data_IF_810145842114
#
_entry.id   IF_810145842114
#
_cell.length_a   1.000
_cell.length_b   1.000
_cell.length_c   1.000
_cell.angle_alpha   90.00
_cell.angle_beta   90.00
_cell.angle_gamma   90.00
#
_symmetry.space_group_name_H-M   'P 1'
#
loop_
_entity.id
_entity.type
_entity.pdbx_description
1 polymer ?
#
# COMPACT_ATOMS: atom_id res chain seq x y z
N UNK A 1 -68.86 37.51 -3.99
CA UNK A 1 -67.84 38.31 -4.36
C UNK A 1 -66.73 37.15 -4.77
N UNK A 2 -66.77 37.09 -6.65
CA UNK A 2 -65.68 36.11 -6.94
C UNK A 2 -64.26 36.28 -7.00
N UNK A 3 -63.86 37.30 -6.66
CA UNK A 3 -62.45 37.76 -6.64
C UNK A 3 -61.76 37.24 -4.99
N UNK A 4 -62.94 37.09 -3.69
CA UNK A 4 -62.24 36.20 -2.93
C UNK A 4 -62.04 35.09 -2.96
N UNK A 5 -62.96 34.40 -3.80
CA UNK A 5 -63.12 32.81 -4.14
C UNK A 5 -61.31 32.73 -4.86
N UNK A 6 -61.16 33.34 -5.77
CA UNK A 6 -59.83 33.10 -6.70
C UNK A 6 -58.51 33.23 -5.73
N UNK A 7 -58.61 34.49 -4.58
CA UNK A 7 -58.03 34.52 -3.29
C UNK A 7 -57.53 33.32 -2.73
N UNK A 8 -59.03 32.82 -2.31
CA UNK A 8 -58.61 31.47 -1.41
C UNK A 8 -57.95 30.11 -1.97
N UNK A 9 -58.48 30.19 -3.32
CA UNK A 9 -57.72 28.77 -4.42
C UNK A 9 -56.58 29.39 -3.98
N UNK A 10 -56.04 30.65 -4.62
CA UNK A 10 -54.52 30.58 -4.59
C UNK A 10 -53.71 30.43 -3.39
N UNK A 11 -53.97 30.79 -2.51
CA UNK A 11 -53.15 30.70 -0.90
C UNK A 11 -53.56 29.03 -0.99
N UNK A 12 -54.41 28.11 -1.53
CA UNK A 12 -54.49 26.89 -0.61
C UNK A 12 -53.34 26.50 -1.36
N UNK A 13 -53.14 26.64 -2.90
CA UNK A 13 -52.63 26.34 -3.64
C UNK A 13 -50.98 26.64 -3.21
N UNK A 14 -50.66 27.95 -3.00
CA UNK A 14 -49.20 28.13 -2.54
C UNK A 14 -48.91 27.43 -1.11
N UNK A 15 -50.27 27.28 -0.31
CA UNK A 15 -49.51 25.91 0.98
C UNK A 15 -49.35 24.93 0.57
N UNK A 16 -49.96 24.14 -0.22
CA UNK A 16 -49.43 22.56 -0.62
C UNK A 16 -48.35 22.78 -1.56
N UNK A 17 -47.95 23.68 -2.30
CA UNK A 17 -46.72 24.30 -2.83
C UNK A 17 -45.45 23.82 -1.78
N UNK A 18 -45.99 25.13 -0.70
CA UNK A 18 -45.16 25.47 0.05
C UNK A 18 -44.83 23.73 1.58
N UNK A 19 -45.31 22.99 1.66
CA UNK A 19 -45.60 22.12 2.14
C UNK A 19 -44.84 20.90 1.12
N UNK A 20 -45.43 20.81 0.16
CA UNK A 20 -44.50 19.52 -0.53
C UNK A 20 -42.89 20.53 -1.10
N UNK A 21 -42.62 21.64 -0.94
CA UNK A 21 -41.05 21.40 -1.43
C UNK A 21 -40.49 21.86 0.30
N UNK A 22 -41.44 21.86 1.39
CA UNK A 22 -40.66 21.89 2.45
C UNK A 22 -40.60 20.26 2.82
N UNK A 23 -41.38 19.37 2.27
CA UNK A 23 -41.33 17.59 2.33
C UNK A 23 -40.00 17.83 1.53
N UNK A 24 -40.17 17.69 0.39
CA UNK A 24 -39.02 17.45 -0.42
C UNK A 24 -37.89 18.17 -0.08
N UNK A 25 -37.86 19.01 -0.15
CA UNK A 25 -36.38 20.04 0.64
C UNK A 25 -35.45 18.84 1.53
N UNK A 26 -36.78 18.75 3.27
CA UNK A 26 -36.29 17.66 4.13
C UNK A 26 -36.03 16.51 3.52
N UNK A 27 -36.27 15.63 2.56
CA UNK A 27 -35.67 14.30 2.12
C UNK A 27 -34.64 14.56 0.73
N UNK A 28 -34.10 15.83 0.49
CA UNK A 28 -32.88 15.74 -0.59
C UNK A 28 -31.87 16.35 0.12
N UNK A 29 -32.31 16.85 1.34
CA UNK A 29 -31.10 17.14 2.49
C UNK A 29 -30.73 16.08 3.77
N UNK A 30 -31.08 14.61 3.38
CA UNK A 30 -30.28 13.63 4.01
C UNK A 30 -30.04 12.45 2.58
N UNK A 31 -28.90 13.28 2.26
CA UNK A 31 -27.44 12.62 2.13
C UNK A 31 -26.35 12.96 3.07
N UNK A 32 -26.58 12.64 4.32
CA UNK A 32 -26.11 12.58 5.39
C UNK A 32 -25.56 11.37 5.45
N UNK A 33 -24.57 11.54 4.74
CA UNK A 33 -23.61 9.65 4.50
C UNK A 33 -22.98 9.70 5.88
N UNK A 34 -23.03 10.78 7.18
CA UNK A 34 -22.52 11.26 8.36
C UNK A 34 -23.08 10.23 9.52
N UNK A 35 -23.76 9.47 8.86
CA UNK A 35 -23.67 7.76 10.38
C UNK A 35 -22.72 7.29 10.06
N UNK A 36 -22.08 8.02 11.18
CA UNK A 36 -20.64 7.49 11.51
C UNK A 36 -20.50 6.46 11.17
N UNK A 37 -19.37 5.96 10.14
CA UNK A 37 -18.99 4.76 10.31
C UNK A 37 -18.39 4.14 10.93
N UNK A 38 -18.68 3.73 12.20
CA UNK A 38 -17.42 3.23 12.80
C UNK A 38 -16.02 2.74 13.15
N UNK A 39 -14.62 3.08 13.02
CA UNK A 39 -13.68 2.86 12.18
C UNK A 39 -13.87 1.34 11.65
N UNK A 40 -14.41 0.44 12.25
CA UNK A 40 -14.46 -0.95 12.22
C UNK A 40 -15.49 -1.10 10.85
N UNK A 41 -16.58 -0.67 10.69
CA UNK A 41 -17.42 -0.83 9.95
C UNK A 41 -16.95 -0.05 8.28
N UNK A 42 -16.16 0.81 8.53
CA UNK A 42 -15.57 1.27 7.34
C UNK A 42 -14.39 0.05 6.91
N UNK A 43 -13.78 0.06 8.12
CA UNK A 43 -12.36 -0.92 7.73
C UNK A 43 -13.45 -2.06 6.80
N UNK A 44 -14.33 -2.26 7.20
CA UNK A 44 -14.91 -3.75 6.98
C UNK A 44 -15.36 -3.18 5.67
N UNK A 45 -15.88 -2.18 5.13
CA UNK A 45 -16.25 -1.48 3.82
C UNK A 45 -14.60 -1.74 2.28
N UNK A 46 -13.55 -1.42 2.92
CA UNK A 46 -12.87 -1.31 2.47
C UNK A 46 -12.05 -2.87 2.40
N UNK A 47 -12.67 -2.90 3.38
CA UNK A 47 -11.95 -4.57 3.08
C UNK A 47 -12.85 -5.50 1.79
N UNK A 48 -13.50 -4.80 1.70
CA UNK A 48 -14.47 -5.44 0.43
C UNK A 48 -14.42 -4.69 -1.03
N UNK A 49 -14.17 -3.28 -1.08
CA UNK A 49 -13.83 -2.93 -2.07
C UNK A 49 -12.91 -1.64 -2.05
N UNK A 50 -11.45 -1.63 -1.75
CA UNK A 50 -10.52 -0.22 -1.47
C UNK A 50 -10.68 0.93 -1.85
N UNK A 51 -11.72 0.41 -3.55
CA UNK A 51 -11.42 1.67 -4.50
C UNK A 51 -12.72 2.93 -3.91
N UNK A 52 -13.29 2.70 -2.48
CA UNK A 52 -14.52 3.54 -2.57
C UNK A 52 -14.18 4.65 -1.97
N UNK A 53 -13.27 4.39 -1.66
CA UNK A 53 -12.77 5.93 -1.04
C UNK A 53 -11.32 6.24 -1.43
N UNK A 54 -10.92 7.47 -1.56
CA UNK A 54 -9.30 8.26 -1.74
C UNK A 54 -8.27 7.78 -1.01
N UNK A 55 -7.32 7.30 -1.18
CA UNK A 55 -6.20 7.00 -0.36
C UNK A 55 -6.20 8.08 1.38
N UNK A 56 -5.81 9.21 0.95
CA UNK A 56 -5.93 10.50 1.65
C UNK A 56 -7.14 10.27 2.55
N UNK A 57 -8.14 10.09 1.77
CA UNK A 57 -9.58 9.94 2.50
C UNK A 57 -9.27 8.51 3.80
N UNK A 58 -9.11 7.92 3.36
CA UNK A 58 -8.78 6.15 3.94
C UNK A 58 -7.72 6.60 5.30
N UNK A 59 -6.68 7.24 4.75
CA UNK A 59 -6.08 7.47 6.01
C UNK A 59 -6.29 8.65 6.74
N UNK A 60 -7.30 9.70 6.54
CA UNK A 60 -7.42 10.64 7.45
C UNK A 60 -8.90 9.89 8.23
N UNK A 61 -9.68 9.12 7.86
CA UNK A 61 -10.96 8.23 8.77
C UNK A 61 -10.31 7.39 9.07
N UNK A 62 -9.54 6.77 9.18
CA UNK A 62 -9.20 5.13 9.58
C UNK A 62 -8.26 5.47 10.62
N UNK A 63 -7.24 6.47 10.26
CA UNK A 63 -5.64 6.18 11.04
C UNK A 63 -4.46 5.53 10.99
N UNK A 64 -3.61 5.72 11.36
CA UNK A 64 -2.77 4.89 11.36
C UNK A 64 -2.79 3.57 11.66
N UNK A 65 -2.96 3.04 12.80
CA UNK A 65 -3.38 1.78 13.15
C UNK A 65 -4.63 1.32 12.40
N UNK A 66 -5.34 1.71 12.26
CA UNK A 66 -6.54 1.15 11.03
C UNK A 66 -6.21 0.84 9.63
N UNK A 67 -5.22 1.59 9.50
CA UNK A 67 -4.52 1.56 7.82
C UNK A 67 -4.19 0.76 7.82
N UNK A 68 -2.93 -0.06 8.90
CA UNK A 68 -2.28 -1.09 8.97
C UNK A 68 -3.09 -2.22 9.04
N UNK A 69 -4.14 -2.59 9.42
CA UNK A 69 -4.84 -3.33 9.51
C UNK A 69 -5.37 -3.60 8.13
N UNK A 70 -5.72 -2.81 7.43
CA UNK A 70 -6.19 -2.45 6.00
C UNK A 70 -4.96 -3.07 5.12
N UNK A 71 -3.55 -2.79 5.56
CA UNK A 71 -2.13 -3.17 4.80
C UNK A 71 -2.52 -4.53 4.69
N UNK A 72 -2.04 -4.55 5.58
CA UNK A 72 -1.98 -6.63 5.97
C UNK A 72 -3.44 -7.27 5.49
N UNK A 73 -4.49 -6.59 5.61
CA UNK A 73 -5.38 -7.47 5.16
C UNK A 73 -5.07 -7.54 3.52
N UNK A 74 -5.45 -6.53 2.71
CA UNK A 74 -5.56 -6.67 1.33
C UNK A 74 -3.83 -7.23 0.64
N UNK A 75 -2.84 -7.25 1.53
CA UNK A 75 -1.50 -7.90 0.88
C UNK A 75 -2.10 -9.74 1.12
N UNK A 76 -3.06 -9.95 1.45
CA UNK A 76 -3.43 -11.53 1.94
C UNK A 76 -4.53 -12.19 0.89
N UNK A 77 -5.01 -11.36 0.19
CA UNK A 77 -6.31 -11.33 -0.50
C UNK A 77 -5.79 -11.72 -1.84
N UNK A 78 -6.11 -13.22 -2.52
CA UNK A 78 -5.99 -13.44 -3.44
C UNK A 78 -6.35 -13.57 -4.68
N UNK A 79 -7.45 -12.52 -4.18
CA UNK A 79 -9.02 -12.33 -5.30
C UNK A 79 -8.07 -11.39 -6.64
N UNK A 80 -7.82 -12.11 -7.75
CA UNK A 80 -7.27 -11.16 -8.61
C UNK A 80 -8.32 -9.55 -9.26
N UNK A 81 -9.02 -9.45 -9.02
CA UNK A 81 -9.90 -8.28 -9.29
C UNK A 81 -9.59 -6.64 -7.90
N UNK A 82 -9.61 -7.52 -6.83
CA UNK A 82 -9.17 -7.26 -5.18
C UNK A 82 -7.58 -6.58 -5.66
N UNK A 83 -6.97 -7.88 -6.22
CA UNK A 83 -5.60 -7.66 -6.45
C UNK A 83 -5.02 -6.25 -6.88
N UNK A 84 -5.81 -6.04 -8.43
CA UNK A 84 -5.95 -5.12 -9.13
C UNK A 84 -6.04 -3.58 -8.49
N UNK A 85 -7.19 -3.60 -7.69
CA UNK A 85 -7.63 -2.25 -7.40
C UNK A 85 -7.10 -1.77 -5.94
N UNK A 86 -6.51 -2.75 -5.62
CA UNK A 86 -5.55 -2.95 -4.50
C UNK A 86 -4.01 -2.15 -4.46
N UNK A 87 -3.44 -2.91 -5.62
CA UNK A 87 -1.87 -2.45 -5.71
C UNK A 87 -2.08 -0.88 -5.87
N UNK A 88 -3.01 -0.14 -6.68
CA UNK A 88 -2.68 1.63 -6.90
C UNK A 88 -3.07 2.23 -4.89
N UNK A 89 -4.28 1.95 -4.30
CA UNK A 89 -4.79 2.12 -2.97
C UNK A 89 -3.10 2.01 -2.04
N UNK A 90 -2.64 0.45 -2.22
CA UNK A 90 -1.82 0.11 -1.33
C UNK A 90 -0.40 0.91 -1.57
N UNK A 91 0.19 1.35 -2.80
CA UNK A 91 1.16 2.20 -2.82
C UNK A 91 1.22 3.50 -2.09
N UNK A 92 -0.45 4.30 -2.73
CA UNK A 92 -0.26 4.97 -2.26
C UNK A 92 -0.36 5.52 -1.11
N UNK A 93 -1.17 4.75 -0.11
CA UNK A 93 -1.56 4.39 1.59
C UNK A 93 -0.04 4.35 2.15
N UNK A 94 1.08 3.47 1.47
CA UNK A 94 2.40 3.71 1.75
C UNK A 94 3.33 5.02 1.64
N UNK A 95 2.98 5.52 0.76
CA UNK A 95 3.41 6.71 -0.15
C UNK A 95 3.03 8.02 1.40
N UNK A 96 1.83 8.24 1.35
CA UNK A 96 1.32 8.95 2.49
C UNK A 96 1.80 8.83 4.16
N UNK A 97 1.65 7.39 4.17
CA UNK A 97 2.36 7.43 5.44
C UNK A 97 4.09 7.50 5.82
N UNK A 98 4.86 7.32 4.50
CA UNK A 98 6.20 7.78 4.64
C UNK A 98 6.58 9.26 4.42
N UNK A 99 5.52 9.67 4.05
CA UNK A 99 5.32 11.32 4.15
C UNK A 99 5.46 12.14 5.37
N UNK A 100 4.72 11.30 6.44
CA UNK A 100 4.27 11.60 7.74
C UNK A 100 5.59 11.49 8.34
N UNK A 101 5.74 12.42 9.08
CA UNK A 101 6.72 12.56 10.00
C UNK A 101 6.35 12.33 12.07
N UNK A 102 5.23 11.48 11.90
CA UNK A 102 4.95 11.68 13.28
C UNK A 102 4.68 9.99 13.84
N UNK A 103 4.99 10.25 14.81
CA UNK A 103 4.97 7.93 16.15
C UNK A 103 4.18 7.35 15.60
N UNK A 104 2.69 7.69 15.02
CA UNK A 104 1.84 6.53 14.89
C UNK A 104 2.01 6.22 13.11
N UNK A 105 1.88 7.23 12.13
CA UNK A 105 2.50 6.97 10.79
C UNK A 105 3.49 6.13 10.89
N UNK A 106 5.00 6.07 11.46
CA UNK A 106 6.17 5.98 11.65
C UNK A 106 5.89 4.12 12.36
N UNK A 107 5.61 4.21 13.69
CA UNK A 107 5.02 2.79 14.05
C UNK A 107 4.13 1.79 13.04
N UNK A 108 3.34 2.36 12.23
CA UNK A 108 2.58 1.60 11.71
C UNK A 108 3.29 1.03 9.98
N UNK A 109 4.14 1.78 9.50
CA UNK A 109 5.03 0.95 9.08
C UNK A 109 6.09 0.42 9.58
N UNK A 110 6.72 0.77 10.27
CA UNK A 110 7.75 0.00 11.08
C UNK A 110 6.81 -1.69 11.41
N UNK A 111 5.22 -1.68 11.57
CA UNK A 111 5.09 -2.78 11.85
C UNK A 111 4.53 -3.67 10.72
N UNK A 112 4.20 -3.19 9.64
CA UNK A 112 4.08 -3.72 8.26
C UNK A 112 5.00 -4.19 7.75
N UNK A 113 6.42 -3.52 7.84
CA UNK A 113 7.72 -4.11 7.55
C UNK A 113 8.30 -4.78 8.36
N UNK A 114 7.94 -5.37 9.62
CA UNK A 114 8.06 -5.97 11.07
C UNK A 114 9.33 -6.94 10.10
N UNK A 115 10.02 -7.30 11.28
CA UNK A 115 11.08 -8.32 11.38
C UNK A 115 10.68 -9.05 12.27
N UNK A 116 10.19 -10.59 12.40
CA UNK A 116 10.25 -11.28 13.40
C UNK A 116 11.18 -11.29 14.43
N UNK A 117 12.85 -10.64 13.88
CA UNK A 117 14.05 -10.90 15.01
C UNK A 117 14.24 -9.53 15.28
N UNK A 118 14.22 -9.63 16.72
CA UNK A 118 14.55 -7.68 17.42
C UNK A 118 16.22 -7.40 16.60
N UNK A 119 16.95 -8.12 16.94
CA UNK A 119 18.78 -7.79 16.96
C UNK A 119 18.66 -8.73 15.45
N UNK A 120 18.08 -8.14 14.28
CA UNK A 120 18.00 -8.50 13.16
C UNK A 120 19.23 -7.08 12.27
N UNK A 121 20.04 -7.88 12.12
CA UNK A 121 21.13 -6.65 11.43
C UNK A 121 20.43 -5.47 10.07
N UNK A 122 20.95 -4.50 10.23
CA UNK A 122 20.22 -3.24 9.35
C UNK A 122 20.17 -3.55 8.09
N UNK A 123 21.07 -4.27 7.48
CA UNK A 123 20.87 -4.58 5.92
C UNK A 123 20.45 -6.06 5.55
N UNK A 124 19.59 -6.86 6.48
CA UNK A 124 18.31 -7.53 6.56
C UNK A 124 17.06 -6.89 6.37
N UNK A 125 17.55 -6.01 7.63
CA UNK A 125 15.87 -5.39 7.21
C UNK A 125 15.66 -4.12 6.55
N UNK A 126 17.16 -3.84 5.92
CA UNK A 126 16.62 -2.65 4.95
C UNK A 126 15.82 -3.86 3.80
N UNK A 127 16.54 -4.93 3.11
CA UNK A 127 16.06 -5.55 2.01
C UNK A 127 14.70 -5.99 2.66
N UNK A 128 14.32 -6.82 3.65
CA UNK A 128 13.38 -7.25 3.86
C UNK A 128 12.40 -6.27 3.55
N UNK A 129 12.61 -4.50 4.40
CA UNK A 129 11.53 -3.40 4.32
C UNK A 129 11.23 -3.69 2.40
N UNK A 130 11.90 -3.63 1.80
CA UNK A 130 12.09 -3.25 0.23
C UNK A 130 11.43 -4.81 -0.07
N UNK A 131 11.37 -5.68 -0.13
CA UNK A 131 10.50 -7.24 -0.54
C UNK A 131 9.26 -6.44 -0.02
N UNK A 132 8.69 -6.28 1.16
CA UNK A 132 7.51 -6.11 1.55
C UNK A 132 6.81 -4.88 0.98
N UNK A 133 7.99 -4.12 0.97
CA UNK A 133 7.19 -2.67 -0.05
C UNK A 133 6.99 -2.84 -1.45
N UNK A 134 7.69 -3.74 -2.11
CA UNK A 134 7.34 -4.24 -3.71
C UNK A 134 6.32 -5.24 -3.63
N UNK A 135 6.59 -6.39 -2.96
CA UNK A 135 5.48 -7.37 -2.91
C UNK A 135 4.90 -8.03 -2.01
N UNK A 136 4.89 -6.62 -0.87
CA UNK A 136 3.23 -7.02 0.26
C UNK A 136 4.13 -7.96 0.99
N UNK A 137 3.19 -8.21 2.20
CA UNK A 137 3.45 -9.15 3.58
C UNK A 137 3.94 -10.70 3.44
N UNK A 138 3.09 -10.96 2.01
CA UNK A 138 3.48 -12.58 1.62
C UNK A 138 5.11 -12.22 1.00
N UNK A 139 5.83 -11.66 0.62
CA UNK A 139 7.09 -11.28 -0.50
C UNK A 139 6.81 -12.64 -1.40
N UNK A 140 5.58 -12.53 -2.17
CA UNK A 140 5.12 -13.74 -3.01
C UNK A 140 5.69 -13.05 -4.44
N UNK A 141 5.79 -14.23 -5.25
CA UNK A 141 6.38 -13.46 -7.20
C UNK A 141 5.61 -14.89 -7.82
N UNK A 142 4.74 -14.73 -8.51
CA UNK A 142 3.72 -15.77 -9.20
C UNK A 142 4.97 -16.63 -10.11
N UNK A 143 4.56 -17.69 -9.70
CA UNK A 143 5.41 -18.58 -10.84
C UNK A 143 5.40 -18.52 -12.32
N UNK A 144 6.22 -18.78 -13.54
CA UNK A 144 6.30 -18.55 -14.93
C UNK A 144 4.92 -19.51 -15.54
N UNK A 145 4.83 -19.24 -16.99
CA UNK A 145 3.92 -20.22 -17.51
C UNK A 145 4.45 -21.49 -17.38
N UNK A 146 5.86 -21.99 -17.05
CA UNK A 146 6.34 -23.27 -17.32
C UNK A 146 6.14 -24.06 -15.53
N UNK A 147 5.79 -23.12 -15.04
CA UNK A 147 5.21 -23.81 -13.24
C UNK A 147 7.20 -23.42 -12.50
N UNK A 148 7.83 -22.52 -12.94
CA UNK A 148 9.04 -22.54 -12.30
C UNK A 148 9.20 -21.50 -11.17
N UNK A 149 9.12 -21.63 -10.24
CA UNK A 149 9.31 -20.82 -8.84
C UNK A 149 10.23 -19.88 -9.14
N UNK A 150 9.51 -18.75 -8.40
CA UNK A 150 10.35 -17.47 -8.31
C UNK A 150 11.73 -17.53 -7.51
N UNK A 151 12.72 -17.03 -7.75
CA UNK A 151 14.20 -16.89 -7.32
C UNK A 151 14.18 -15.35 -6.78
N UNK A 152 14.88 -15.47 -5.64
CA UNK A 152 15.73 -13.94 -5.23
C UNK A 152 17.22 -14.38 -5.29
N UNK A 153 17.56 -13.19 -5.88
CA UNK A 153 19.08 -13.24 -5.84
C UNK A 153 19.43 -11.51 -5.12
N UNK A 154 20.40 -11.93 -4.63
CA UNK A 154 20.96 -10.88 -3.19
C UNK A 154 22.67 -10.49 -3.77
N UNK A 155 23.11 -9.30 -3.86
CA UNK A 155 24.25 -9.32 -3.94
C UNK A 155 24.83 -8.85 -2.51
N UNK A 156 25.77 -8.99 -1.85
CA UNK A 156 25.93 -8.81 -0.84
C UNK A 156 27.47 -8.38 -0.63
N UNK A 157 28.45 -7.74 -0.07
CA UNK A 157 29.19 -7.78 0.51
C UNK A 157 29.51 -9.07 1.60
N UNK A 158 31.04 -9.91 1.22
CA UNK A 158 31.27 -11.13 1.42
C UNK A 158 31.20 -10.79 3.53
N UNK A 159 31.65 -9.90 3.99
CA UNK A 159 30.86 -9.61 5.23
C UNK A 159 29.54 -9.31 5.99
N UNK A 160 28.60 -9.30 4.66
CA UNK A 160 27.14 -9.12 4.90
C UNK A 160 26.56 -10.23 5.98
N UNK A 161 25.71 -10.27 7.25
CA UNK A 161 25.00 -11.46 7.50
C UNK A 161 24.20 -12.08 6.20
N UNK A 162 24.20 -12.99 6.12
CA UNK A 162 23.02 -14.13 5.59
C UNK A 162 22.23 -14.82 6.46
N UNK A 163 20.84 -14.38 5.67
CA UNK A 163 19.56 -14.86 6.67
C UNK A 163 18.58 -14.63 5.83
N UNK A 164 17.51 -14.94 6.56
CA UNK A 164 16.14 -15.47 5.79
C UNK A 164 15.05 -14.01 5.50
N UNK A 165 14.91 -13.74 4.60
CA UNK A 165 14.10 -12.77 4.37
C UNK A 165 12.75 -12.81 4.23
N UNK A 166 12.48 -14.40 4.37
CA UNK A 166 10.49 -14.96 4.39
C UNK A 166 10.27 -14.57 2.72
N UNK A 167 11.29 -15.00 1.76
CA UNK A 167 10.61 -14.73 0.34
C UNK A 167 10.00 -16.27 0.23
N UNK A 168 8.93 -16.31 -0.43
CA UNK A 168 8.49 -17.30 -0.96
C UNK A 168 8.74 -17.88 -1.98
N UNK A 169 10.20 -18.40 -2.25
CA UNK A 169 10.60 -19.53 -3.41
C UNK A 169 11.91 -19.32 -2.75
N UNK A 170 12.80 -19.32 -4.39
CA UNK A 170 14.33 -20.11 -3.64
C UNK A 170 15.43 -18.52 -3.52
N UNK A 171 16.12 -18.55 -2.51
CA UNK A 171 16.90 -17.38 -1.62
C UNK A 171 18.12 -17.73 -2.32
N UNK A 172 19.10 -17.03 -3.25
CA UNK A 172 20.72 -16.87 -3.52
C UNK A 172 21.70 -16.01 -2.96
N UNK A 173 22.32 -16.15 -1.86
CA UNK A 173 23.37 -15.14 -1.62
C UNK A 173 24.74 -15.67 -2.75
N UNK A 174 25.23 -13.92 -3.44
CA UNK A 174 26.09 -13.97 -4.41
C UNK A 174 27.02 -12.83 -3.94
N UNK A 175 28.33 -13.08 -3.93
CA UNK A 175 29.65 -12.01 -3.63
C UNK A 175 29.18 -10.92 -5.76
N UNK A 176 29.87 -9.98 -5.37
CA UNK A 176 28.65 -8.77 -6.41
C UNK A 176 30.02 -9.21 -7.06
N UNK A 177 31.14 -10.21 -7.14
CA UNK A 177 32.04 -9.96 -8.41
C UNK A 177 31.75 -11.41 -9.16
N UNK A 178 30.80 -12.71 -8.42
CA UNK A 178 30.99 -13.54 -8.58
C UNK A 178 29.96 -13.45 -10.18
N UNK A 179 29.45 -14.53 -11.13
CA UNK A 179 28.96 -13.99 -12.64
C UNK A 179 27.64 -15.16 -11.55
N UNK A 180 26.41 -14.78 -11.75
CA UNK A 180 24.78 -15.07 -11.62
C UNK A 180 24.57 -16.09 -11.79
N UNK A 181 24.27 -17.63 -11.67
CA UNK A 181 23.64 -18.74 -12.28
C UNK A 181 22.25 -17.98 -13.46
N UNK A 182 22.22 -18.66 -14.56
CA UNK A 182 21.01 -18.86 -15.36
C UNK A 182 20.04 -18.61 -14.50
N UNK A 183 18.91 -17.07 -14.50
CA UNK A 183 17.62 -17.85 -13.71
C UNK A 183 16.58 -18.66 -15.07
N UNK A 184 15.98 -19.56 -13.81
CA UNK A 184 15.32 -21.00 -13.93
C UNK A 184 13.88 -20.18 -14.26
N UNK A 185 13.42 -18.87 -13.99
CA UNK A 185 11.93 -18.77 -13.94
C UNK A 185 11.80 -17.48 -13.47
N UNK A 186 10.99 -16.46 -12.83
CA UNK A 186 10.61 -15.02 -12.41
C UNK A 186 11.57 -14.66 -11.42
N UNK A 187 12.44 -13.94 -11.53
CA UNK A 187 13.57 -13.28 -10.63
C UNK A 187 13.45 -11.90 -10.20
N UNK A 188 13.79 -11.96 -8.57
CA UNK A 188 14.21 -10.68 -8.32
C UNK A 188 15.35 -10.15 -7.74
N UNK A 189 16.33 -9.60 -8.37
CA UNK A 189 17.47 -9.47 -8.33
C UNK A 189 17.79 -7.90 -7.09
N UNK A 190 18.39 -8.20 -5.88
CA UNK A 190 18.70 -7.12 -5.46
C UNK A 190 20.27 -6.61 -5.51
N UNK A 191 20.76 -5.38 -5.88
CA UNK A 191 22.04 -5.39 -5.66
C UNK A 191 22.45 -4.88 -3.91
N UNK A 192 23.49 -4.41 -3.48
CA UNK A 192 24.38 -4.13 -2.26
C UNK A 192 23.73 -2.81 -1.75
N UNK A 193 23.09 -3.06 -0.40
CA UNK A 193 22.98 -2.07 0.31
C UNK A 193 23.96 -1.07 0.02
N UNK A 194 23.35 0.45 -0.91
CA UNK A 194 24.66 1.36 -0.59
C UNK A 194 23.81 2.63 0.73
N UNK A 195 24.90 2.43 1.88
CA UNK A 195 24.99 3.30 2.87
C UNK A 195 25.44 5.05 2.18
N UNK A 196 24.46 5.86 2.32
CA UNK A 196 24.54 7.43 2.41
C UNK A 196 25.21 8.01 3.43
N UNK A 197 24.39 7.39 4.40
CA UNK A 197 24.80 7.60 6.16
C UNK A 197 24.57 6.70 6.75
N UNK A 198 24.58 6.79 8.05
CA UNK A 198 23.92 5.87 9.13
C UNK A 198 22.66 5.71 9.30
N UNK A 199 21.63 6.48 8.61
CA UNK A 199 20.36 6.71 9.04
C UNK A 199 19.92 6.71 7.56
N UNK A 200 20.53 6.74 6.57
CA UNK A 200 19.96 6.86 4.74
C UNK A 200 20.32 5.67 3.84
N UNK A 201 19.55 4.80 3.37
CA UNK A 201 20.42 4.03 2.44
C UNK A 201 19.16 4.39 0.95
N UNK A 202 19.67 3.58 -0.01
CA UNK A 202 19.65 2.96 -0.91
C UNK A 202 20.04 1.06 -1.37
N UNK A 203 18.21 0.75 -2.26
CA UNK A 203 18.68 -0.58 -2.98
C UNK A 203 18.30 -0.30 -4.11
N UNK A 204 19.02 -0.81 -4.72
CA UNK A 204 18.55 -1.09 -6.23
C UNK A 204 17.78 -2.48 -6.39
N UNK A 205 16.93 -2.43 -6.97
CA UNK A 205 15.85 -3.85 -6.92
C UNK A 205 15.70 -4.27 -8.34
N UNK A 206 15.39 -5.24 -9.12
CA UNK A 206 15.46 -5.70 -10.50
C UNK A 206 14.33 -6.72 -9.96
N UNK A 207 12.68 -6.41 -10.94
CA UNK A 207 11.77 -7.53 -10.66
C UNK A 207 12.05 -8.03 -12.07
N UNK A 208 11.80 -9.11 -12.69
CA UNK A 208 11.74 -9.63 -13.82
C UNK A 208 10.35 -10.88 -13.59
N UNK A 209 9.81 -10.33 -14.17
CA UNK A 209 8.31 -11.68 -14.42
C UNK A 209 8.57 -12.63 -15.36
N UNK A 210 8.95 -12.29 -16.83
CA UNK A 210 9.87 -13.22 -17.82
C UNK A 210 11.39 -12.46 -18.00
N UNK A 211 11.88 -12.93 -19.19
CA UNK A 211 12.61 -12.78 -19.54
C UNK A 211 12.55 -11.41 -20.23
N UNK A 212 11.58 -10.36 -21.15
CA UNK A 212 11.26 -9.82 -21.53
C UNK A 212 10.35 -8.36 -21.16
N UNK A 213 9.83 -8.88 -19.70
CA UNK A 213 9.30 -8.04 -18.82
C UNK A 213 9.69 -7.98 -17.22
N UNK A 214 10.19 -6.71 -17.15
CA UNK A 214 10.57 -6.16 -15.53
C UNK A 214 10.58 -5.10 -15.66
N UNK A 215 10.97 -4.61 -14.35
CA UNK A 215 11.11 -3.25 -13.76
C UNK A 215 12.74 -3.20 -12.71
N UNK A 216 13.26 -2.21 -12.93
CA UNK A 216 14.14 -1.61 -12.17
C UNK A 216 13.63 -0.60 -11.53
N UNK A 217 13.57 -0.78 -9.94
CA UNK A 217 12.99 0.34 -8.73
C UNK A 217 14.64 0.60 -7.99
N UNK A 218 14.67 1.91 -7.67
CA UNK A 218 16.10 2.47 -6.73
C UNK A 218 14.98 2.90 -5.60
N UNK A 219 15.21 2.23 -4.30
CA UNK A 219 14.07 2.18 -3.26
C UNK A 219 14.73 3.37 -2.18
N UNK A 220 14.29 4.52 -1.70
CA UNK A 220 15.13 4.96 -0.68
C UNK A 220 14.63 4.62 0.30
N UNK A 221 15.65 4.40 1.89
CA UNK A 221 15.05 4.48 2.78
C UNK A 221 16.06 5.30 3.74
N UNK A 222 15.27 5.85 4.76
CA UNK A 222 15.67 6.14 6.02
C UNK A 222 15.35 5.60 7.79
N UNK A 223 16.41 5.69 8.48
CA UNK A 223 16.22 5.70 9.99
C UNK A 223 15.40 6.48 10.57
N UNK A 224 14.10 6.50 10.94
CA UNK A 224 13.12 7.55 11.68
C UNK A 224 13.25 6.82 13.07
N UNK A 225 13.52 6.97 13.98
CA UNK A 225 13.14 6.76 15.20
C UNK A 225 13.62 5.31 15.52
N UNK A 226 14.52 5.11 14.91
CA UNK A 226 15.81 3.76 15.27
C UNK A 226 14.64 2.75 13.75
N UNK A 227 13.67 2.96 13.16
CA UNK A 227 13.38 2.27 12.37
C UNK A 227 13.42 2.56 10.86
N UNK A 228 14.02 1.69 10.56
CA UNK A 228 13.96 1.45 8.76
C UNK A 228 12.60 1.64 7.76
N UNK A 229 12.10 2.86 7.02
CA UNK A 229 10.55 3.12 6.43
C UNK A 229 11.59 3.62 5.01
N UNK A 230 10.44 2.65 3.84
CA UNK A 230 10.95 3.36 2.66
C UNK A 230 10.41 5.33 2.65
N UNK A 231 10.94 6.08 1.88
CA UNK A 231 10.32 7.21 2.05
C UNK A 231 10.23 7.86 0.35
N UNK A 232 11.08 7.06 -0.32
CA UNK A 232 10.99 7.49 -2.02
C UNK A 232 11.57 6.17 -2.48
N UNK A 233 10.78 6.29 -4.51
CA UNK A 233 11.22 4.91 -4.99
C UNK A 233 11.55 5.97 -6.63
N UNK A 234 12.01 5.04 -7.27
CA UNK A 234 12.34 5.44 -8.42
C UNK A 234 12.74 4.63 -9.24
N UNK A 235 11.78 4.70 -10.80
CA UNK A 235 11.76 3.56 -11.57
C UNK A 235 12.89 4.09 -12.36
N UNK A 236 13.84 2.62 -12.43
CA UNK A 236 15.00 2.33 -12.96
C UNK A 236 14.83 1.92 -14.10
N UNK A 237 13.93 2.86 -15.49
CA UNK A 237 13.92 1.96 -16.98
C UNK A 237 15.43 1.64 -17.28
N UNK A 238 15.61 0.31 -17.94
CA UNK A 238 16.90 -0.09 -18.41
C UNK A 238 16.76 0.54 -19.95
N UNK A 239 17.87 1.39 -19.72
CA UNK A 239 18.58 1.68 -21.23
C UNK A 239 18.91 0.59 -22.19
#
# INVERSE_FOLDING_TARGET
DWVSWTLVVLFGVAVVIGVFFSLSSRRTFLAEEDVEATTDMLLARLKQDPSVLPPTAILSRLGAEATLGLLEYGDRVDDLDFRYRWGSVRNELLYLLSKQNAFGPIYALARYYRSAEKEEPDTLRIRRTALIHKLGITRHLEPNADGAPAQLRIRCHPAEVVGDLGFDGSTLWLVPAEPAPPPQGPLIEMDPVEFDTLERAALNLNIRRTPMAGGGFRIKLEKRRGLWVVVGEDIEWAS
#
